data_IF_521164343141
#
_entry.id   IF_521164343141
#
_cell.length_a   1.000
_cell.length_b   1.000
_cell.length_c   1.000
_cell.angle_alpha   90.00
_cell.angle_beta   90.00
_cell.angle_gamma   90.00
#
_symmetry.space_group_name_H-M   'P 1'
#
loop_
_entity.id
_entity.type
_entity.pdbx_description
1 polymer ?
#
# COMPACT_ATOMS: atom_id res chain seq x y z
N UNK A 1 33.20 -1.18 -39.38
CA UNK A 1 33.14 -0.42 -38.35
C UNK A 1 31.55 0.03 -37.85
N UNK A 2 30.54 -0.03 -38.97
CA UNK A 2 29.38 0.23 -39.06
C UNK A 2 28.25 -0.96 -38.13
N UNK A 3 29.28 -2.14 -38.29
CA UNK A 3 28.14 -3.43 -38.34
C UNK A 3 28.01 -3.76 -36.79
N UNK A 4 29.61 -3.81 -36.25
CA UNK A 4 29.48 -3.39 -34.76
C UNK A 4 28.81 -2.66 -33.72
N UNK A 5 29.02 -1.19 -34.24
CA UNK A 5 27.96 -0.02 -33.61
C UNK A 5 26.34 -0.95 -33.46
N UNK A 6 26.32 -1.21 -34.86
CA UNK A 6 24.41 -1.78 -34.84
C UNK A 6 24.21 -2.89 -33.85
N UNK A 7 24.83 -3.70 -33.57
CA UNK A 7 25.15 -4.85 -32.77
C UNK A 7 25.20 -4.72 -31.29
N UNK A 8 26.05 -3.37 -30.83
CA UNK A 8 26.16 -2.86 -29.52
C UNK A 8 24.68 -2.04 -29.53
N UNK A 9 24.47 -1.35 -30.24
CA UNK A 9 23.27 -0.48 -29.65
C UNK A 9 22.29 -1.38 -29.54
N UNK A 10 22.39 -2.52 -30.35
CA UNK A 10 20.82 -3.52 -30.21
C UNK A 10 20.94 -4.14 -28.49
N UNK A 11 22.26 -4.53 -28.55
CA UNK A 11 22.46 -4.95 -27.08
C UNK A 11 22.20 -3.76 -26.32
N UNK A 12 22.16 -3.04 -25.62
CA UNK A 12 22.20 -2.24 -24.60
C UNK A 12 21.19 -1.33 -24.66
N UNK A 13 20.04 -1.58 -25.86
CA UNK A 13 18.62 -1.28 -26.29
C UNK A 13 17.74 -2.27 -25.25
N UNK A 14 18.40 -3.98 -25.84
CA UNK A 14 17.59 -5.00 -25.23
C UNK A 14 17.95 -4.93 -23.50
N UNK A 15 19.02 -4.48 -22.75
CA UNK A 15 19.15 -4.56 -21.95
C UNK A 15 18.86 -3.40 -20.56
N UNK A 16 18.29 -2.33 -21.61
CA UNK A 16 17.20 -1.48 -20.83
C UNK A 16 15.80 -2.19 -20.92
N UNK A 17 15.64 -3.15 -21.48
CA UNK A 17 14.23 -3.16 -21.63
C UNK A 17 13.50 -4.70 -20.68
N UNK A 18 15.17 -5.15 -20.60
CA UNK A 18 15.07 -6.32 -19.42
C UNK A 18 15.28 -5.87 -17.82
N UNK A 19 15.61 -4.57 -18.06
CA UNK A 19 15.70 -3.61 -16.44
C UNK A 19 14.05 -2.89 -15.95
N UNK A 20 13.66 -2.90 -17.04
CA UNK A 20 12.49 -1.91 -16.47
C UNK A 20 11.35 -3.33 -16.56
N UNK A 21 11.60 -3.63 -14.98
CA UNK A 21 10.46 -4.52 -14.23
C UNK A 21 8.88 -4.32 -14.55
N UNK A 22 8.13 -4.82 -15.20
CA UNK A 22 6.62 -4.04 -14.92
C UNK A 22 6.22 -4.29 -13.82
N UNK A 23 6.32 -3.46 -12.59
CA UNK A 23 5.29 -3.95 -11.27
C UNK A 23 4.13 -3.52 -11.58
N UNK A 24 3.19 -5.39 -11.70
CA UNK A 24 1.62 -5.33 -12.01
C UNK A 24 1.53 -4.60 -10.32
N UNK A 25 0.73 -4.06 -9.78
CA UNK A 25 0.08 -3.82 -9.20
C UNK A 25 -1.65 -4.17 -9.16
N UNK A 26 -1.57 -5.62 -8.54
CA UNK A 26 -2.70 -6.27 -8.55
C UNK A 26 -3.69 -4.96 -7.65
N UNK A 27 -5.30 -4.68 -7.98
CA UNK A 27 -6.30 -4.11 -7.56
C UNK A 27 -7.06 -4.82 -7.02
N UNK A 28 -8.07 -4.63 -5.86
CA UNK A 28 -9.56 -4.86 -5.46
C UNK A 28 -10.29 -4.85 -6.62
N UNK A 29 -11.90 -5.00 -6.08
CA UNK A 29 -12.44 -4.76 -7.35
C UNK A 29 -13.04 -2.99 -7.25
N UNK A 30 -12.66 -2.60 -6.23
CA UNK A 30 -13.05 -0.99 -5.56
C UNK A 30 -11.65 0.22 -6.26
N UNK A 31 -10.52 -0.78 -6.62
CA UNK A 31 -8.97 -0.02 -7.40
C UNK A 31 -7.91 0.09 -5.84
N UNK A 32 -8.08 -0.40 -5.20
CA UNK A 32 -7.24 -0.58 -3.58
C UNK A 32 -6.10 -0.44 -4.35
N UNK A 33 -4.95 -0.53 -4.33
CA UNK A 33 -3.89 -1.26 -4.27
C UNK A 33 -2.99 -2.43 -3.12
N UNK A 34 -2.95 -3.90 -3.78
CA UNK A 34 -2.58 -4.27 -3.09
C UNK A 34 -1.07 -4.18 -2.67
N UNK A 35 -0.76 -4.53 -1.55
CA UNK A 35 0.49 -4.35 -0.80
C UNK A 35 1.13 -5.68 0.44
N UNK A 36 2.07 -6.06 0.47
CA UNK A 36 2.86 -6.56 1.16
C UNK A 36 2.51 -8.09 0.41
N UNK A 37 2.59 -8.35 -0.43
CA UNK A 37 2.74 -9.79 -1.26
C UNK A 37 1.30 -9.75 -1.41
N UNK A 38 0.51 -9.15 -1.49
CA UNK A 38 -1.20 -9.29 -1.70
C UNK A 38 -2.01 -9.20 -0.83
N UNK A 39 -1.07 -9.46 0.54
CA UNK A 39 -2.15 -10.03 1.71
C UNK A 39 -2.74 -8.58 2.12
N UNK A 40 -2.67 -7.96 1.78
CA UNK A 40 -3.56 -6.33 2.22
C UNK A 40 -3.79 -5.50 1.20
N UNK A 41 -4.61 -4.87 0.75
CA UNK A 41 -5.34 -3.56 0.20
C UNK A 41 -5.01 -2.30 0.91
N UNK A 42 -4.23 -1.23 0.13
CA UNK A 42 -3.92 -0.20 0.84
C UNK A 42 -5.26 1.03 0.48
N UNK A 43 -6.13 1.45 1.56
CA UNK A 43 -7.13 2.39 1.47
C UNK A 43 -6.67 3.51 1.12
N UNK A 44 -6.51 3.88 -0.59
CA UNK A 44 -6.21 5.08 -1.00
C UNK A 44 -4.61 5.23 -0.74
N UNK A 45 -4.33 6.58 -0.09
CA UNK A 45 -2.87 6.94 -0.16
C UNK A 45 -2.95 6.89 1.30
N UNK A 46 -3.62 6.44 2.45
CA UNK A 46 -3.35 6.57 3.82
C UNK A 46 -2.80 5.10 4.64
N UNK A 47 -2.32 5.43 5.56
CA UNK A 47 -1.70 4.45 6.29
C UNK A 47 -2.64 3.38 6.54
N UNK A 48 -4.15 2.78 6.57
CA UNK A 48 -5.10 2.66 6.37
C UNK A 48 -4.35 0.92 5.32
N UNK A 49 -4.75 0.14 6.17
CA UNK A 49 -4.42 -1.15 5.10
C UNK A 49 -6.42 -2.10 5.59
N UNK A 50 -6.18 -2.85 4.71
CA UNK A 50 -7.47 -3.90 4.57
C UNK A 50 -7.02 -5.70 4.37
N UNK A 51 -7.34 -6.01 5.61
CA UNK A 51 -6.93 -7.58 5.50
C UNK A 51 -7.73 -8.51 4.54
N UNK A 52 -7.82 -9.03 3.35
CA UNK A 52 -8.73 -9.88 2.86
C UNK A 52 -9.08 -10.85 3.02
N UNK A 53 -8.29 -11.65 3.65
CA UNK A 53 -8.91 -12.82 4.45
C UNK A 53 -9.51 -12.76 5.80
N UNK A 54 -9.16 -11.87 6.63
CA UNK A 54 -9.60 -11.69 8.07
C UNK A 54 -10.67 -10.36 8.18
N UNK A 55 -10.83 -9.89 6.87
CA UNK A 55 -11.71 -8.36 6.74
C UNK A 55 -11.65 -7.59 7.66
N UNK A 56 -10.57 -7.35 8.38
CA UNK A 56 -10.21 -6.31 9.27
C UNK A 56 -9.40 -5.53 8.71
N UNK A 57 -9.81 -4.04 9.46
CA UNK A 57 -8.92 -3.03 9.06
C UNK A 57 -7.65 -2.81 9.79
N UNK A 58 -6.35 -2.08 9.21
CA UNK A 58 -5.00 -1.82 10.38
C UNK A 58 -4.74 -0.76 9.85
N UNK A 59 -4.32 0.28 11.22
CA UNK A 59 -3.11 1.27 10.97
C UNK A 59 -2.00 0.57 10.81
N UNK A 60 -1.20 0.83 9.51
CA UNK A 60 0.08 0.39 9.20
C UNK A 60 1.18 1.58 9.86
N UNK A 61 1.92 1.79 11.24
CA UNK A 61 2.66 2.45 11.76
C UNK A 61 4.50 2.17 11.05
N UNK A 62 4.55 2.93 10.90
CA UNK A 62 6.41 2.71 10.54
C UNK A 62 6.63 3.70 11.51
N UNK A 63 8.11 2.60 12.57
CA UNK A 63 8.43 3.30 13.45
C UNK A 63 10.00 3.67 12.08
N UNK A 64 10.33 4.16 11.18
CA UNK A 64 11.60 4.78 10.52
C UNK A 64 12.94 4.33 11.13
N UNK A 65 13.90 3.61 10.97
CA UNK A 65 14.55 3.28 9.78
C UNK A 65 15.00 2.03 9.17
N UNK A 66 15.72 1.19 7.91
CA UNK A 66 16.01 0.33 7.35
C UNK A 66 15.48 -0.91 7.50
N UNK A 67 16.04 -1.86 7.79
CA UNK A 67 15.68 -3.33 7.96
C UNK A 67 14.43 -3.78 9.05
N UNK A 68 13.94 -2.53 9.42
CA UNK A 68 13.19 -2.38 10.82
C UNK A 68 11.74 -2.52 10.65
N UNK A 69 10.97 -3.85 10.94
CA UNK A 69 9.95 -4.39 10.41
C UNK A 69 8.69 -3.44 10.62
N UNK A 70 7.68 -3.58 9.44
CA UNK A 70 6.32 -2.47 9.73
C UNK A 70 5.31 -3.22 10.85
N UNK A 71 5.27 -2.38 11.97
CA UNK A 71 3.63 -2.80 12.87
C UNK A 71 2.18 -2.77 12.23
N UNK A 72 1.57 -3.55 12.44
CA UNK A 72 0.05 -3.15 12.07
C UNK A 72 -0.62 -3.26 13.37
N UNK A 73 -1.39 -2.26 13.67
CA UNK A 73 -2.31 -2.22 14.94
C UNK A 73 -3.96 -2.14 14.36
N UNK A 74 -4.69 -3.00 14.94
CA UNK A 74 -5.81 -2.94 14.50
C UNK A 74 -6.39 -1.45 15.35
N UNK A 75 -7.37 -0.71 14.23
CA UNK A 75 -8.01 0.18 14.81
C UNK A 75 -9.06 -0.52 16.19
N UNK A 76 -9.21 0.07 16.81
CA UNK A 76 -10.32 0.14 18.05
C UNK A 76 -11.63 0.65 17.77
N UNK A 77 -12.64 -0.03 17.57
CA UNK A 77 -13.75 0.28 17.57
C UNK A 77 -14.51 0.32 18.97
N UNK A 78 -15.26 1.64 19.11
CA UNK A 78 -15.90 1.71 20.64
C UNK A 78 -17.35 0.48 20.41
N UNK A 79 -18.09 1.29 21.59
CA UNK A 79 -19.15 -0.07 21.95
C UNK A 79 -20.06 0.87 21.07
N UNK A 80 -20.12 1.60 20.48
CA UNK A 80 -21.11 2.39 19.20
C UNK A 80 -20.54 1.68 17.79
N UNK A 81 -19.77 1.21 17.84
CA UNK A 81 -19.37 0.31 16.26
C UNK A 81 -18.07 1.33 15.61
N UNK A 82 -17.94 2.53 16.00
CA UNK A 82 -17.24 3.30 15.44
C UNK A 82 -15.80 3.57 15.14
N UNK A 83 -15.24 3.63 14.33
CA UNK A 83 -13.56 3.44 13.94
C UNK A 83 -12.65 4.74 15.31
N UNK A 84 -11.92 4.14 16.45
CA UNK A 84 -11.20 5.12 17.12
C UNK A 84 -9.55 4.49 17.18
N UNK A 85 -8.88 6.09 17.57
CA UNK A 85 -7.37 6.08 17.74
C UNK A 85 -6.67 6.37 18.99
N UNK A 86 -5.77 6.16 19.38
CA UNK A 86 -5.72 6.70 20.95
C UNK A 86 -5.09 7.21 20.83
N UNK A 87 -5.08 8.20 21.82
CA UNK A 87 -4.49 9.31 22.30
C UNK A 87 -4.12 9.90 23.60
N UNK A 88 -2.91 9.80 23.96
CA UNK A 88 -2.85 9.85 25.72
C UNK A 88 -3.71 8.97 26.40
N UNK A 89 -3.78 7.68 26.37
CA UNK A 89 -4.81 6.80 26.87
C UNK A 89 -6.03 7.33 26.73
N UNK A 90 -6.44 7.84 25.90
CA UNK A 90 -7.90 8.18 26.11
C UNK A 90 -8.35 7.59 24.02
N UNK A 91 -9.22 6.52 24.14
CA UNK A 91 -10.08 7.13 22.82
C UNK A 91 -10.59 7.67 21.78
N UNK A 92 -10.02 8.00 21.10
CA UNK A 92 -10.98 9.05 19.96
C UNK A 92 -11.51 8.75 19.29
N UNK A 93 -13.08 8.99 19.14
CA UNK A 93 -13.74 8.11 17.62
C UNK A 93 -13.09 9.18 16.59
N UNK A 94 -13.05 8.44 15.10
CA UNK A 94 -12.73 9.22 14.10
C UNK A 94 -13.73 9.82 13.25
N UNK A 95 -13.94 11.45 13.27
CA UNK A 95 -15.07 11.84 12.64
C UNK A 95 -15.21 11.15 10.82
N UNK A 96 -16.17 10.30 10.65
CA UNK A 96 -16.09 10.26 9.39
C UNK A 96 -16.62 11.56 8.57
N UNK A 97 -16.00 12.28 7.44
CA UNK A 97 -15.99 13.35 6.84
C UNK A 97 -16.60 12.56 5.76
N UNK A 98 -18.44 12.75 5.96
CA UNK A 98 -19.19 12.27 4.76
C UNK A 98 -18.79 12.89 3.39
N UNK A 99 -17.96 12.69 2.48
CA UNK A 99 -17.76 13.45 1.25
C UNK A 99 -19.29 12.62 0.89
N UNK A 100 -20.11 13.70 0.63
CA UNK A 100 -21.27 13.74 -0.02
C UNK A 100 -21.06 14.02 -1.47
N UNK A 101 -20.91 12.38 -2.24
CA UNK A 101 -20.91 12.08 -3.50
C UNK A 101 -22.07 12.27 -4.30
N UNK A 102 -22.42 13.58 -4.71
CA UNK A 102 -23.53 14.23 -5.89
C UNK A 102 -22.96 13.63 -7.08
#
# INVERSE_FOLDING_TARGET
>A
MFKTFKNTAVCVLLAAIILTGCSTSVKDSVGNVAVENGWFYRISDTHMVYDKDTHIMYYLFCGSTGNQGYGYMSPYYNEHGQMCYYVNGQVVPIEEVLIDAD
#
